data_IF_705845047821
#
_entry.id   IF_705845047821
#
_cell.length_a   1.000
_cell.length_b   1.000
_cell.length_c   1.000
_cell.angle_alpha   90.00
_cell.angle_beta   90.00
_cell.angle_gamma   90.00
#
_symmetry.space_group_name_H-M   'P 1'
#
loop_
_entity.id
_entity.type
_entity.pdbx_description
1 polymer ?
#
# COMPACT_ATOMS: atom_id res chain seq x y z
N UNK A 1 65.22 -9.14 -45.02
CA UNK A 1 64.20 -8.17 -45.45
C UNK A 1 62.76 -9.24 -45.27
N UNK A 2 61.91 -9.62 -44.36
CA UNK A 2 61.43 -8.17 -43.38
C UNK A 2 59.52 -8.66 -44.29
N UNK A 3 58.78 -9.70 -43.59
CA UNK A 3 57.69 -9.99 -43.96
C UNK A 3 56.99 -9.54 -42.52
N UNK A 4 55.77 -8.61 -43.01
CA UNK A 4 55.21 -7.96 -42.25
C UNK A 4 54.40 -9.09 -40.89
N UNK A 5 54.57 -8.34 -39.86
CA UNK A 5 52.93 -9.53 -39.25
C UNK A 5 51.64 -9.54 -39.54
N UNK A 6 51.27 -10.75 -39.26
CA UNK A 6 50.19 -11.03 -39.19
C UNK A 6 49.26 -10.36 -38.49
N UNK A 7 48.18 -9.51 -38.75
CA UNK A 7 46.87 -9.08 -37.92
C UNK A 7 46.02 -9.89 -37.32
N UNK A 8 46.76 -10.51 -36.62
CA UNK A 8 45.51 -11.34 -35.52
C UNK A 8 44.20 -10.73 -35.12
N UNK A 9 43.79 -11.29 -36.01
CA UNK A 9 42.02 -10.64 -35.26
C UNK A 9 41.53 -10.96 -33.66
N UNK A 10 41.38 -9.95 -33.52
CA UNK A 10 41.14 -10.02 -31.50
C UNK A 10 39.81 -10.91 -31.69
N UNK A 11 39.74 -11.65 -31.48
CA UNK A 11 38.04 -12.31 -30.77
C UNK A 11 37.82 -12.23 -29.62
N UNK A 12 37.10 -11.14 -29.79
CA UNK A 12 36.66 -10.51 -28.34
C UNK A 12 36.22 -11.46 -27.62
N UNK A 13 36.33 -12.42 -26.53
CA UNK A 13 35.44 -13.12 -25.71
C UNK A 13 35.29 -12.28 -25.35
N UNK A 14 33.62 -11.58 -25.67
CA UNK A 14 32.62 -11.43 -24.33
C UNK A 14 32.61 -12.57 -23.04
N UNK A 15 33.76 -12.38 -22.41
CA UNK A 15 33.08 -12.64 -21.19
C UNK A 15 32.24 -12.62 -20.30
N UNK A 16 30.78 -13.34 -20.19
CA UNK A 16 29.58 -13.70 -19.79
C UNK A 16 30.01 -13.20 -18.35
N UNK A 17 30.68 -12.37 -17.88
CA UNK A 17 29.86 -11.90 -16.67
C UNK A 17 28.64 -12.33 -16.04
N UNK A 18 29.39 -13.64 -15.51
CA UNK A 18 28.11 -14.37 -14.80
C UNK A 18 27.59 -13.53 -13.63
N UNK A 19 26.51 -12.69 -14.49
CA UNK A 19 25.60 -11.59 -13.19
C UNK A 19 25.56 -12.33 -12.11
N UNK A 20 26.01 -11.85 -10.85
CA UNK A 20 26.20 -12.89 -9.70
C UNK A 20 24.32 -13.07 -9.35
N UNK A 21 23.86 -13.93 -8.63
CA UNK A 21 22.98 -14.52 -8.30
C UNK A 21 21.92 -13.26 -7.86
N UNK A 22 20.67 -12.77 -8.48
CA UNK A 22 19.70 -11.75 -7.75
C UNK A 22 19.55 -12.02 -6.28
N UNK A 23 19.81 -11.13 -5.12
CA UNK A 23 19.28 -11.57 -3.52
C UNK A 23 17.72 -12.64 -3.60
N UNK A 24 16.80 -12.13 -4.50
CA UNK A 24 15.41 -12.75 -4.55
C UNK A 24 15.49 -14.11 -4.98
N UNK A 25 16.74 -14.87 -5.33
CA UNK A 25 16.77 -16.46 -6.00
C UNK A 25 17.93 -16.88 -4.65
N UNK A 26 17.88 -16.32 -3.34
CA UNK A 26 18.70 -17.23 -1.81
C UNK A 26 17.55 -17.73 -1.19
N UNK A 27 16.20 -17.67 -1.25
CA UNK A 27 15.00 -17.56 -0.45
C UNK A 27 13.98 -18.59 -0.60
N UNK A 28 14.03 -19.46 -0.62
CA UNK A 28 13.04 -20.41 -1.31
C UNK A 28 13.27 -22.33 -0.43
N UNK A 29 14.43 -21.82 0.27
CA UNK A 29 14.64 -22.68 1.80
C UNK A 29 13.43 -22.52 2.92
N UNK A 30 12.93 -23.78 3.45
CA UNK A 30 11.98 -23.12 4.86
C UNK A 30 13.41 -23.13 5.73
N UNK A 31 13.04 -21.55 6.47
CA UNK A 31 14.13 -21.25 7.36
C UNK A 31 14.15 -22.48 8.18
N UNK A 32 15.43 -22.75 8.63
CA UNK A 32 15.35 -23.73 9.31
C UNK A 32 16.54 -23.22 10.99
N UNK A 33 16.31 -23.82 11.86
CA UNK A 33 17.16 -22.99 12.83
C UNK A 33 18.24 -23.38 13.16
N UNK A 34 19.17 -23.79 12.29
CA UNK A 34 20.66 -23.80 12.25
C UNK A 34 20.71 -22.87 11.25
N UNK A 35 20.24 -22.98 10.18
CA UNK A 35 20.67 -21.27 9.08
C UNK A 35 20.65 -20.12 9.89
N UNK A 36 19.56 -19.77 10.90
CA UNK A 36 19.11 -18.52 11.65
C UNK A 36 20.23 -18.47 12.87
N UNK A 37 20.68 -19.96 13.03
CA UNK A 37 22.24 -19.83 14.30
C UNK A 37 23.34 -19.42 13.50
N UNK A 38 23.47 -20.15 12.56
CA UNK A 38 24.69 -19.57 11.65
C UNK A 38 24.63 -18.34 11.60
N UNK A 39 23.65 -17.77 10.74
CA UNK A 39 23.07 -16.26 10.45
C UNK A 39 23.68 -15.26 12.05
N UNK A 40 23.21 -15.64 13.01
CA UNK A 40 23.23 -15.17 14.39
C UNK A 40 24.82 -14.87 14.48
N UNK A 41 25.43 -15.83 14.79
CA UNK A 41 26.79 -15.86 14.21
C UNK A 41 27.91 -14.64 13.62
N UNK A 42 27.52 -14.32 12.71
CA UNK A 42 28.16 -13.84 11.85
C UNK A 42 27.89 -12.24 12.08
N UNK A 43 26.53 -12.11 12.91
CA UNK A 43 26.25 -10.84 13.37
C UNK A 43 26.47 -10.57 15.08
N UNK A 44 26.68 -11.34 15.40
CA UNK A 44 26.86 -11.69 16.81
C UNK A 44 27.80 -13.01 17.11
N UNK A 45 29.10 -12.81 16.95
CA UNK A 45 30.18 -14.04 17.22
C UNK A 45 29.87 -14.52 18.95
N UNK A 46 29.77 -13.61 19.58
CA UNK A 46 29.95 -13.48 21.03
C UNK A 46 28.20 -13.87 21.73
N UNK A 47 27.54 -14.21 20.79
CA UNK A 47 25.99 -14.53 21.14
C UNK A 47 26.13 -15.95 22.03
N UNK A 48 25.22 -16.05 23.14
CA UNK A 48 24.57 -17.29 23.45
C UNK A 48 23.24 -17.46 22.72
N UNK A 49 23.75 -18.61 21.72
CA UNK A 49 22.47 -19.13 20.91
C UNK A 49 21.83 -20.48 21.65
N UNK A 50 22.07 -20.72 22.60
CA UNK A 50 21.26 -21.31 23.30
C UNK A 50 19.93 -20.80 23.62
N UNK A 51 20.19 -19.87 23.82
CA UNK A 51 18.67 -19.15 24.22
C UNK A 51 17.63 -19.46 23.06
N UNK A 52 18.31 -19.52 21.59
CA UNK A 52 17.35 -19.37 20.67
C UNK A 52 16.60 -20.67 20.31
N UNK A 53 17.78 -21.72 20.60
CA UNK A 53 17.53 -23.18 20.67
C UNK A 53 16.10 -23.26 21.62
N UNK A 54 16.18 -22.86 22.82
CA UNK A 54 15.02 -22.97 23.90
C UNK A 54 14.00 -22.78 23.30
N UNK A 55 14.09 -21.62 23.02
CA UNK A 55 12.56 -20.74 22.64
C UNK A 55 11.92 -21.53 21.47
N UNK A 56 12.86 -22.41 20.15
CA UNK A 56 12.79 -22.88 19.10
C UNK A 56 12.21 -23.68 19.40
N UNK A 57 12.55 -24.97 20.81
CA UNK A 57 12.10 -26.02 21.53
C UNK A 57 10.50 -26.11 22.29
N UNK A 58 10.50 -25.14 23.06
CA UNK A 58 9.08 -24.57 23.62
C UNK A 58 8.13 -24.28 22.24
N UNK A 59 8.59 -23.56 21.54
CA UNK A 59 7.55 -23.09 20.53
C UNK A 59 6.86 -24.38 19.68
N UNK A 60 7.98 -25.26 19.34
CA UNK A 60 7.87 -26.61 18.77
C UNK A 60 6.17 -27.91 19.46
N UNK A 61 6.70 -27.54 21.42
CA UNK A 61 5.95 -28.04 21.88
C UNK A 61 4.46 -27.62 22.40
N UNK A 62 4.56 -25.77 22.06
CA UNK A 62 3.08 -25.33 22.04
C UNK A 62 2.42 -25.28 20.70
N UNK A 63 3.13 -25.03 19.68
CA UNK A 63 2.51 -24.88 18.21
C UNK A 63 2.57 -26.53 18.04
N UNK A 64 2.65 -27.82 18.66
CA UNK A 64 2.28 -29.25 18.58
C UNK A 64 1.28 -29.41 17.82
N UNK A 65 0.88 -29.78 16.19
CA UNK A 65 -0.42 -30.11 15.82
C UNK A 65 -0.92 -29.12 15.10
N UNK A 66 -0.28 -27.82 15.60
CA UNK A 66 -1.15 -26.68 15.03
C UNK A 66 -0.01 -26.55 13.17
N UNK A 67 -1.43 -26.48 12.82
CA UNK A 67 -1.41 -25.93 10.77
C UNK A 67 -1.61 -24.62 10.42
N UNK A 68 -1.05 -24.04 9.71
CA UNK A 68 -1.75 -22.97 9.35
C UNK A 68 -2.61 -23.31 7.62
N UNK A 69 -3.07 -22.12 7.45
CA UNK A 69 -4.08 -22.70 5.97
C UNK A 69 -3.46 -22.69 4.97
N UNK A 70 -2.25 -22.92 4.34
CA UNK A 70 -1.30 -23.26 3.99
C UNK A 70 -0.76 -25.05 4.15
N UNK A 71 -1.25 -25.22 5.43
CA UNK A 71 -0.83 -26.85 5.71
C UNK A 71 0.35 -27.15 6.03
N UNK A 72 1.31 -26.06 5.81
CA UNK A 72 2.25 -26.44 6.74
C UNK A 72 1.92 -25.79 8.37
N UNK A 73 3.36 -26.33 9.51
CA UNK A 73 3.38 -26.56 10.55
C UNK A 73 3.51 -24.92 10.80
N UNK A 74 2.49 -24.49 12.06
CA UNK A 74 2.77 -23.08 12.87
C UNK A 74 4.38 -22.38 13.33
N UNK A 75 5.09 -23.60 13.28
CA UNK A 75 6.46 -23.00 13.80
C UNK A 75 7.28 -22.89 12.66
N UNK A 76 7.08 -22.91 11.46
CA UNK A 76 7.28 -22.55 10.35
C UNK A 76 7.51 -21.02 10.21
N UNK A 77 6.36 -20.74 10.28
CA UNK A 77 5.85 -19.14 10.13
C UNK A 77 6.84 -18.62 11.34
N UNK A 78 7.14 -18.64 12.09
CA UNK A 78 7.61 -18.46 13.58
C UNK A 78 8.89 -18.34 12.88
N UNK A 79 9.95 -19.56 12.79
CA UNK A 79 10.93 -19.69 12.00
C UNK A 79 11.19 -18.33 11.13
N UNK A 80 10.42 -18.30 9.75
CA UNK A 80 10.60 -17.48 8.91
C UNK A 80 10.25 -15.73 9.52
N UNK A 81 9.67 -15.31 10.69
CA UNK A 81 9.30 -14.44 10.63
C UNK A 81 11.32 -14.16 11.72
N UNK A 82 11.45 -15.03 12.92
CA UNK A 82 12.67 -15.03 13.24
C UNK A 82 13.49 -15.24 12.16
N UNK A 83 14.16 -15.76 10.75
CA UNK A 83 14.92 -15.45 9.78
C UNK A 83 15.14 -13.97 9.32
N UNK A 84 13.74 -13.22 9.34
CA UNK A 84 13.95 -12.15 9.19
C UNK A 84 14.57 -10.63 9.97
N UNK A 85 14.18 -11.03 11.47
CA UNK A 85 14.62 -10.38 12.08
C UNK A 85 16.03 -10.89 12.43
N UNK A 86 16.32 -11.89 11.89
CA UNK A 86 18.19 -12.23 12.08
C UNK A 86 19.06 -11.56 10.80
N UNK A 87 18.00 -11.21 9.74
CA UNK A 87 18.75 -10.61 8.48
C UNK A 87 18.86 -9.49 8.73
N UNK A 88 18.15 -8.50 9.70
CA UNK A 88 17.93 -7.07 10.11
C UNK A 88 18.89 -6.73 11.06
N UNK A 89 19.53 -7.94 11.87
CA UNK A 89 20.70 -8.03 12.60
C UNK A 89 20.50 -8.01 13.94
N UNK A 90 19.52 -8.25 14.32
CA UNK A 90 18.94 -8.38 15.85
C UNK A 90 19.76 -8.93 16.47
N UNK A 91 19.60 -8.83 18.11
CA UNK A 91 20.93 -9.62 19.20
C UNK A 91 19.70 -10.90 19.67
N UNK A 92 20.34 -11.67 19.80
CA UNK A 92 19.50 -12.90 20.09
C UNK A 92 18.32 -12.74 20.73
N UNK A 93 17.99 -12.14 22.17
CA UNK A 93 16.56 -11.46 23.30
C UNK A 93 15.32 -11.26 22.30
N UNK A 94 15.85 -10.67 21.00
CA UNK A 94 15.12 -10.15 20.28
C UNK A 94 14.37 -11.25 18.69
N UNK A 95 15.50 -12.00 18.58
CA UNK A 95 15.32 -13.25 18.12
C UNK A 95 14.20 -14.22 18.66
N UNK A 96 14.69 -14.17 19.66
CA UNK A 96 13.96 -15.43 20.87
C UNK A 96 12.44 -15.28 20.69
N UNK A 97 12.28 -13.43 20.85
CA UNK A 97 10.49 -12.80 21.08
C UNK A 97 10.02 -13.00 19.62
N UNK A 98 10.98 -13.10 18.67
CA UNK A 98 10.42 -13.50 17.48
C UNK A 98 9.77 -15.14 17.29
N UNK A 99 10.76 -15.81 17.83
CA UNK A 99 10.26 -17.51 17.73
C UNK A 99 8.95 -17.64 18.38
N UNK A 100 9.03 -16.94 19.68
CA UNK A 100 7.81 -17.10 20.30
C UNK A 100 6.94 -16.02 20.46
N UNK A 101 6.93 -15.31 19.59
CA UNK A 101 5.59 -14.33 19.47
C UNK A 101 3.96 -14.77 18.98
N UNK A 102 4.21 -15.63 18.48
CA UNK A 102 2.81 -16.10 18.80
C UNK A 102 2.03 -17.71 19.43
N UNK A 103 3.19 -18.06 20.58
CA UNK A 103 2.60 -18.75 21.76
C UNK A 103 1.76 -18.27 22.56
N UNK A 104 1.24 -17.17 22.81
CA UNK A 104 0.42 -16.70 22.89
C UNK A 104 -1.03 -17.28 22.33
N UNK A 105 -0.99 -17.28 21.25
CA UNK A 105 -2.10 -17.83 21.05
C UNK A 105 -2.37 -20.21 21.12
N UNK A 106 -1.70 -20.01 21.84
CA UNK A 106 -1.44 -21.48 22.61
C UNK A 106 -1.92 -22.31 23.47
N UNK A 107 -2.07 -22.77 24.06
CA UNK A 107 -2.42 -22.89 25.70
C UNK A 107 -1.06 -23.11 26.05
N UNK A 108 -0.49 -22.30 26.06
CA UNK A 108 0.75 -22.11 27.18
C UNK A 108 0.41 -21.06 28.19
N UNK A 109 0.86 -21.98 29.76
CA UNK A 109 0.60 -20.76 30.59
C UNK A 109 0.98 -19.27 30.48
N UNK A 110 0.24 -18.41 31.24
CA UNK A 110 0.53 -16.66 31.38
C UNK A 110 1.49 -16.85 32.45
N UNK A 111 2.92 -16.46 31.78
CA UNK A 111 3.98 -16.11 32.69
C UNK A 111 4.96 -17.55 32.65
N UNK A 112 4.55 -18.19 31.50
CA UNK A 112 5.69 -19.75 30.92
C UNK A 112 6.51 -18.53 30.24
N UNK A 113 6.74 -17.69 29.17
CA UNK A 113 7.65 -17.43 28.68
C UNK A 113 8.86 -16.23 30.33
N UNK A 114 7.76 -15.49 30.80
CA UNK A 114 8.81 -15.23 32.02
C UNK A 114 9.39 -15.46 32.87
N UNK A 115 8.73 -16.89 32.80
CA UNK A 115 10.14 -18.25 33.94
C UNK A 115 10.90 -18.59 33.05
N UNK A 116 10.85 -19.20 31.76
CA UNK A 116 12.02 -19.88 31.36
C UNK A 116 12.87 -18.81 30.54
N UNK A 117 12.57 -17.64 30.29
CA UNK A 117 13.42 -16.79 29.42
C UNK A 117 13.53 -15.06 29.84
N UNK A 118 12.88 -15.14 31.28
CA UNK A 118 13.20 -13.84 31.74
C UNK A 118 12.08 -12.70 31.28
N UNK A 119 11.86 -11.60 32.40
CA UNK A 119 10.64 -10.75 32.41
C UNK A 119 10.67 -9.52 31.06
N UNK A 120 12.12 -9.68 30.61
CA UNK A 120 12.31 -8.97 29.53
C UNK A 120 11.85 -9.33 27.65
N UNK A 121 12.03 -10.67 27.99
CA UNK A 121 11.51 -11.37 26.84
C UNK A 121 10.42 -10.95 26.73
N UNK A 122 9.14 -11.41 27.97
CA UNK A 122 8.00 -11.29 28.13
C UNK A 122 7.54 -10.13 27.37
N UNK A 123 7.79 -9.34 28.11
CA UNK A 123 7.71 -8.00 28.27
C UNK A 123 7.70 -7.05 26.50
N UNK A 124 8.53 -7.87 26.02
CA UNK A 124 8.68 -7.56 24.46
C UNK A 124 7.99 -8.54 23.55
N UNK A 125 7.38 -9.28 23.88
CA UNK A 125 6.33 -10.17 23.38
C UNK A 125 5.17 -9.55 23.57
N UNK A 126 4.70 -9.42 24.86
CA UNK A 126 3.41 -8.21 25.39
C UNK A 126 3.44 -7.16 24.48
N UNK A 127 4.54 -6.38 24.23
CA UNK A 127 4.72 -4.78 23.78
C UNK A 127 4.51 -5.47 21.91
N UNK A 128 4.92 -6.64 21.54
CA UNK A 128 4.70 -6.48 20.00
C UNK A 128 3.25 -6.96 19.76
N UNK A 129 2.72 -7.59 20.50
CA UNK A 129 0.66 -7.55 20.49
C UNK A 129 0.36 -6.16 20.56
N UNK A 130 0.52 -5.56 21.57
CA UNK A 130 -0.14 -4.41 22.07
C UNK A 130 -0.04 -2.96 21.29
N UNK A 131 1.90 -2.93 20.86
CA UNK A 131 2.14 -1.65 20.20
C UNK A 131 0.83 -1.12 18.64
N UNK A 132 0.70 0.39 18.62
CA UNK A 132 0.13 0.89 17.85
C UNK A 132 1.51 1.60 17.16
N UNK A 133 1.95 0.72 15.72
CA UNK A 133 2.90 1.40 14.96
C UNK A 133 2.78 2.90 14.56
N UNK A 134 1.70 3.55 14.87
CA UNK A 134 1.38 4.97 14.02
C UNK A 134 1.73 5.74 15.61
N UNK A 135 2.09 4.96 16.61
CA UNK A 135 3.04 6.24 17.71
C UNK A 135 4.30 5.99 17.91
N UNK A 136 4.84 4.85 17.22
CA UNK A 136 6.34 4.75 17.25
C UNK A 136 6.97 6.13 16.47
N UNK A 137 8.07 6.77 17.29
CA UNK A 137 8.81 8.17 16.51
C UNK A 137 9.62 7.53 15.45
N UNK A 138 9.20 7.77 14.31
CA UNK A 138 10.27 7.37 12.97
C UNK A 138 11.67 7.85 13.24
N UNK A 139 11.80 9.09 13.66
CA UNK A 139 13.06 9.52 13.59
C UNK A 139 13.95 8.93 14.47
N UNK A 140 13.26 8.44 15.43
CA UNK A 140 14.32 8.32 16.32
C UNK A 140 15.24 6.41 16.54
N UNK A 141 14.43 6.24 15.20
CA UNK A 141 15.25 4.86 14.82
C UNK A 141 16.19 4.83 13.93
N UNK A 142 17.23 3.64 14.52
CA UNK A 142 18.17 3.69 13.31
C UNK A 142 18.52 2.24 13.12
N UNK A 143 18.28 1.78 11.99
CA UNK A 143 18.53 0.20 12.02
C UNK A 143 20.01 -0.06 10.71
N UNK A 144 20.42 1.17 10.32
CA UNK A 144 21.61 1.26 9.80
C UNK A 144 22.93 0.28 10.27
N UNK A 145 23.22 0.70 11.82
CA UNK A 145 24.16 -0.30 12.19
C UNK A 145 23.43 -1.34 13.19
N UNK A 146 22.51 -1.86 12.63
CA UNK A 146 21.56 -3.11 13.55
C UNK A 146 22.69 -4.00 13.24
N UNK A 147 23.52 -4.46 12.53
CA UNK A 147 24.06 -5.35 11.89
C UNK A 147 25.70 -5.47 12.49
N UNK A 148 25.84 -4.51 13.44
CA UNK A 148 26.93 -4.02 14.64
C UNK A 148 26.97 -4.70 15.25
N UNK A 149 28.03 -5.87 16.33
CA UNK A 149 27.96 -6.42 17.04
C UNK A 149 27.45 -5.64 18.63
N UNK A 150 28.11 -4.29 18.71
CA UNK A 150 27.79 -3.46 19.49
C UNK A 150 26.56 -2.90 19.74
N UNK A 151 25.44 -3.27 18.43
CA UNK A 151 23.87 -2.84 18.41
C UNK A 151 23.42 -2.96 19.42
N UNK A 152 22.61 -2.18 20.07
CA UNK A 152 21.77 -2.80 21.11
C UNK A 152 20.38 -1.63 21.09
N UNK A 153 19.80 -2.54 20.40
CA UNK A 153 17.88 -1.72 19.93
C UNK A 153 17.07 -0.98 21.06
N UNK A 154 16.74 -0.10 20.81
CA UNK A 154 15.67 0.37 21.79
C UNK A 154 14.21 -0.66 21.84
N UNK A 155 13.71 -0.81 22.81
CA UNK A 155 12.16 -1.47 22.96
C UNK A 155 11.44 -1.11 21.78
N UNK A 156 11.96 -0.05 21.00
CA UNK A 156 10.50 0.28 19.89
C UNK A 156 11.56 -0.35 18.74
N UNK A 157 12.68 -0.41 18.54
CA UNK A 157 13.44 -1.23 17.28
C UNK A 157 13.07 -2.62 17.88
N UNK A 158 13.03 -2.91 18.91
CA UNK A 158 13.07 -4.53 19.02
C UNK A 158 11.22 -4.88 18.20
N UNK A 159 10.85 -3.98 18.77
CA UNK A 159 9.11 -4.49 18.13
C UNK A 159 8.86 -3.98 17.56
N UNK A 160 9.36 -2.60 16.33
CA UNK A 160 9.50 -2.74 15.00
C UNK A 160 9.99 -3.82 14.37
N UNK A 161 10.99 -4.11 14.54
CA UNK A 161 11.69 -5.27 13.94
C UNK A 161 10.88 -6.61 13.85
N UNK A 162 10.25 -7.00 14.55
CA UNK A 162 9.37 -8.03 14.66
C UNK A 162 8.16 -7.67 13.92
N UNK A 163 7.25 -6.63 14.18
CA UNK A 163 5.92 -6.20 13.66
C UNK A 163 6.24 -5.86 12.04
N UNK A 164 7.35 -5.73 11.28
CA UNK A 164 7.84 -5.21 10.34
C UNK A 164 7.89 -7.05 9.73
N UNK A 165 8.47 -7.91 10.04
CA UNK A 165 8.89 -8.99 9.76
C UNK A 165 7.46 -10.00 9.72
N UNK A 166 6.37 -10.14 10.59
CA UNK A 166 5.22 -10.92 10.25
C UNK A 166 4.68 -10.55 8.90
N UNK A 167 3.91 -8.89 9.15
CA UNK A 167 3.58 -9.42 7.45
C UNK A 167 3.98 -9.40 6.28
N UNK A 168 5.71 -9.23 6.07
CA UNK A 168 6.33 -9.95 5.18
C UNK A 168 5.80 -11.56 5.26
N UNK A 169 6.01 -11.97 6.05
CA UNK A 169 5.85 -13.95 6.26
C UNK A 169 4.48 -14.21 5.52
N UNK A 170 3.73 -13.33 6.10
CA UNK A 170 2.01 -13.16 5.70
C UNK A 170 1.67 -13.03 4.58
N UNK A 171 2.66 -12.20 3.57
CA UNK A 171 2.56 -11.55 2.71
C UNK A 171 2.97 -13.27 1.83
N UNK A 172 4.15 -13.36 1.39
CA UNK A 172 4.93 -15.00 1.23
C UNK A 172 4.16 -15.61 0.72
N UNK A 173 3.20 -16.22 1.44
CA UNK A 173 1.94 -16.81 2.02
C UNK A 173 0.35 -16.66 1.76
N UNK A 174 0.47 -15.36 0.82
CA UNK A 174 -0.72 -14.44 1.09
C UNK A 174 -2.20 -15.33 0.54
N UNK A 175 -1.27 -16.48 -0.39
CA UNK A 175 -2.14 -17.17 -1.75
C UNK A 175 -3.50 -18.09 -1.07
N UNK A 176 -2.57 -18.36 0.51
CA UNK A 176 -3.95 -19.50 1.02
C UNK A 176 -5.11 -18.63 2.07
N UNK A 177 -4.88 -17.61 1.84
CA UNK A 177 -5.65 -16.81 3.03
C UNK A 177 -6.87 -15.83 2.24
N UNK A 178 -8.25 -15.83 2.65
CA UNK A 178 -9.34 -15.69 1.73
C UNK A 178 -9.42 -14.19 1.47
N UNK A 179 -9.80 -14.19 0.32
CA UNK A 179 -9.93 -12.69 -1.09
C UNK A 179 -10.15 -11.16 0.03
N UNK A 180 -10.60 -11.31 1.58
CA UNK A 180 -11.08 -10.14 1.76
C UNK A 180 -10.08 -10.15 2.88
N UNK A 181 -9.32 -10.86 3.65
CA UNK A 181 -8.43 -10.98 4.56
C UNK A 181 -7.03 -10.50 3.61
N UNK A 182 -6.76 -10.85 2.26
CA UNK A 182 -5.80 -10.51 1.15
C UNK A 182 -6.17 -9.41 1.22
N UNK A 183 -7.20 -8.80 0.88
CA UNK A 183 -7.09 -7.02 0.63
C UNK A 183 -6.86 -6.36 1.81
N UNK A 184 -7.30 -6.72 2.71
CA UNK A 184 -6.86 -5.86 4.07
C UNK A 184 -5.10 -5.84 4.60
N UNK A 185 -4.88 -7.30 4.74
CA UNK A 185 -3.25 -7.34 4.80
C UNK A 185 -2.73 -6.93 4.01
N UNK A 186 -2.57 -6.76 2.25
CA UNK A 186 -2.08 -6.15 1.63
C UNK A 186 -2.18 -4.31 1.79
N UNK A 187 -3.36 -3.76 1.56
CA UNK A 187 -3.54 -2.62 2.22
C UNK A 187 -2.86 -1.92 3.36
N UNK A 188 -3.16 -2.49 4.47
CA UNK A 188 -2.31 -1.97 5.48
C UNK A 188 -0.84 -2.28 5.67
N UNK A 189 -0.41 -3.35 4.76
CA UNK A 189 1.16 -3.17 4.27
C UNK A 189 1.23 -1.63 3.43
N UNK A 190 0.92 -1.46 1.86
CA UNK A 190 1.31 -0.90 1.45
C UNK A 190 1.00 1.05 2.01
N UNK A 191 -0.49 0.78 3.37
CA UNK A 191 -0.29 2.33 3.46
C UNK A 191 0.82 2.41 4.77
N UNK A 192 0.80 1.43 5.61
CA UNK A 192 1.48 1.60 7.27
C UNK A 192 2.97 1.00 7.08
N UNK A 193 3.19 -0.54 6.75
CA UNK A 193 4.19 -1.27 6.83
C UNK A 193 5.24 -0.96 6.72
N UNK A 194 5.12 -1.05 4.71
CA UNK A 194 6.09 -0.70 4.04
C UNK A 194 6.38 1.02 3.76
N UNK A 195 6.09 1.80 3.96
CA UNK A 195 6.53 3.10 4.35
C UNK A 195 7.17 3.19 5.83
N UNK A 196 6.70 2.72 6.90
CA UNK A 196 7.43 2.72 8.10
C UNK A 196 8.77 1.78 7.85
N UNK A 197 8.43 1.11 7.32
CA UNK A 197 10.17 -0.02 7.08
C UNK A 197 11.40 1.48 6.30
N UNK A 198 10.60 1.77 5.50
CA UNK A 198 11.53 2.87 4.43
C UNK A 198 12.04 3.94 5.35
N UNK A 199 11.19 4.74 6.31
CA UNK A 199 11.51 5.61 6.85
C UNK A 199 12.77 4.92 8.26
N UNK A 200 12.39 3.92 8.29
CA UNK A 200 13.13 2.91 9.46
C UNK A 200 14.85 2.60 8.87
N UNK A 201 14.70 3.02 7.54
CA UNK A 201 16.30 2.29 6.79
C UNK A 201 16.02 1.16 6.38
N UNK A 202 15.17 0.50 6.48
CA UNK A 202 15.25 -1.30 5.98
C UNK A 202 14.52 -1.10 5.08
N UNK A 203 14.95 -0.47 3.88
CA UNK A 203 14.81 -0.67 2.62
C UNK A 203 14.49 -2.06 2.00
N UNK A 204 15.27 -3.31 1.80
CA UNK A 204 14.66 -4.71 1.20
C UNK A 204 13.03 -5.33 1.96
N UNK A 205 13.49 -4.93 3.74
CA UNK A 205 12.45 -5.07 4.11
C UNK A 205 11.12 -4.52 3.87
N UNK A 206 11.57 -3.01 3.36
CA UNK A 206 10.04 -2.62 2.40
C UNK A 206 10.23 -2.73 1.22
N UNK A 207 10.73 -2.98 0.53
CA UNK A 207 10.44 -3.49 -1.12
C UNK A 207 9.71 -4.45 -1.05
N UNK A 208 10.03 -5.59 -0.78
CA UNK A 208 9.43 -6.93 -0.95
C UNK A 208 7.91 -6.83 -0.99
N UNK A 209 7.53 -6.37 0.86
CA UNK A 209 5.89 -6.54 1.16
C UNK A 209 5.44 -5.21 0.32
N UNK A 210 5.77 -3.97 0.07
CA UNK A 210 5.07 -3.43 -0.97
C UNK A 210 5.20 -4.05 -2.34
N UNK A 211 6.15 -4.80 -2.86
CA UNK A 211 5.32 -5.53 -4.45
C UNK A 211 4.71 -6.56 -4.14
N UNK A 212 4.99 -7.54 -3.40
CA UNK A 212 3.88 -8.81 -2.81
C UNK A 212 2.29 -8.04 -2.37
N UNK A 213 2.38 -7.08 -2.21
CA UNK A 213 0.89 -6.29 -1.87
C UNK A 213 0.55 -5.60 -2.93
N UNK A 214 1.48 -4.96 -3.51
CA UNK A 214 0.98 -4.38 -4.93
C UNK A 214 0.03 -5.15 -5.59
N UNK A 215 0.98 -6.80 -5.91
CA UNK A 215 0.38 -7.49 -6.62
C UNK A 215 -0.63 -8.28 -6.44
N UNK A 216 -0.60 -8.47 -4.79
CA UNK A 216 -2.18 -9.18 -4.34
C UNK A 216 -3.40 -7.95 -4.45
N UNK A 217 -2.97 -7.10 -4.78
CA UNK A 217 -3.75 -6.01 -4.75
C UNK A 217 -4.48 -5.41 -6.07
N UNK A 218 -3.54 -5.83 -7.17
CA UNK A 218 -3.99 -5.65 -8.63
C UNK A 218 -4.73 -6.75 -8.26
N UNK A 219 -5.78 -6.20 -9.47
CA UNK A 219 -6.58 -7.34 -9.77
C UNK A 219 -6.07 -8.33 -10.94
N UNK A 220 -6.51 -9.58 -10.55
CA UNK A 220 -5.85 -10.76 -11.75
C UNK A 220 -6.93 -10.15 -12.72
N UNK A 221 -5.87 -10.13 -13.87
CA UNK A 221 -6.62 -9.77 -15.10
C UNK A 221 -7.57 -10.64 -16.14
N UNK A 222 -8.80 -10.36 -15.18
CA UNK A 222 -10.44 -11.03 -15.48
C UNK A 222 -10.42 -10.68 -16.88
N UNK A 223 -10.92 -11.28 -17.96
CA UNK A 223 -11.48 -10.58 -19.26
C UNK A 223 -12.57 -9.15 -18.73
N UNK A 224 -13.00 -9.55 -17.52
CA UNK A 224 -14.39 -8.38 -17.31
C UNK A 224 -13.43 -7.02 -16.69
N UNK A 225 -12.36 -7.28 -16.05
CA UNK A 225 -11.59 -6.17 -15.74
C UNK A 225 -10.77 -5.46 -16.85
N UNK A 226 -10.29 -6.33 -18.04
CA UNK A 226 -9.79 -5.70 -19.65
C UNK A 226 -10.76 -4.93 -20.23
N UNK A 227 -12.03 -5.44 -20.11
CA UNK A 227 -13.21 -5.06 -21.09
C UNK A 227 -13.65 -3.77 -20.32
N UNK A 228 -13.91 -3.95 -19.24
CA UNK A 228 -14.31 -2.00 -18.13
C UNK A 228 -12.86 -1.28 -18.50
N UNK A 229 -11.71 -1.39 -18.63
CA UNK A 229 -10.79 -0.65 -18.85
C UNK A 229 -10.17 -0.15 -20.55
N UNK A 230 -11.14 -1.13 -21.28
CA UNK A 230 -11.22 -0.62 -22.56
C UNK A 230 -12.19 0.54 -22.75
N UNK A 231 -13.80 0.04 -22.11
CA UNK A 231 -14.59 0.80 -22.47
C UNK A 231 -14.40 2.44 -21.06
N UNK A 232 -13.63 2.39 -20.75
CA UNK A 232 -13.24 3.68 -20.25
C UNK A 232 -13.10 4.77 -21.69
N UNK A 233 -11.99 3.99 -22.27
CA UNK A 233 -11.15 5.07 -23.30
C UNK A 233 -12.79 6.00 -24.34
N UNK A 234 -14.22 5.40 -24.02
CA UNK A 234 -15.42 5.81 -24.90
C UNK A 234 -15.45 7.34 -23.74
N UNK A 235 -15.07 7.10 -22.33
CA UNK A 235 -15.68 8.41 -21.89
C UNK A 235 -15.03 9.87 -22.13
N UNK A 236 -15.11 10.62 -21.87
CA UNK A 236 -14.43 11.62 -21.87
C UNK A 236 -12.88 12.39 -21.35
N UNK A 237 -12.08 12.32 -21.88
CA UNK A 237 -10.49 12.65 -20.78
C UNK A 237 -10.72 13.01 -19.39
N UNK A 238 -11.19 14.10 -18.89
CA UNK A 238 -11.65 14.39 -17.42
C UNK A 238 -12.04 13.61 -16.44
N UNK A 239 -12.96 12.71 -16.93
CA UNK A 239 -13.43 11.82 -16.29
C UNK A 239 -13.55 10.62 -16.39
N UNK A 240 -12.35 10.16 -16.79
CA UNK A 240 -11.92 8.87 -17.28
C UNK A 240 -11.09 8.22 -15.87
N UNK A 241 -10.28 9.22 -15.02
CA UNK A 241 -9.65 8.62 -14.18
C UNK A 241 -10.44 8.41 -12.79
N UNK A 242 -11.72 8.96 -12.74
CA UNK A 242 -12.81 8.68 -11.57
C UNK A 242 -13.68 7.40 -11.88
N UNK A 243 -14.11 7.35 -13.08
CA UNK A 243 -14.97 6.17 -13.52
C UNK A 243 -14.18 4.85 -13.49
N UNK A 244 -12.81 5.22 -13.91
CA UNK A 244 -11.93 3.93 -13.92
C UNK A 244 -11.91 3.17 -12.10
N UNK A 245 -11.77 4.01 -11.65
CA UNK A 245 -11.45 3.87 -9.65
C UNK A 245 -12.76 3.21 -9.23
N UNK A 246 -13.73 3.94 -9.71
CA UNK A 246 -15.34 3.59 -9.23
C UNK A 246 -15.01 2.24 -9.78
N UNK A 247 -15.18 2.43 -11.41
CA UNK A 247 -15.60 0.41 -11.61
C UNK A 247 -14.65 -0.26 -11.61
N UNK A 248 -13.32 -0.28 -11.35
CA UNK A 248 -12.75 -1.14 -10.46
C UNK A 248 -13.13 -1.73 -9.53
N UNK A 249 -13.30 -0.69 -8.27
CA UNK A 249 -13.64 -0.73 -7.09
C UNK A 249 -15.35 -2.19 -6.90
N UNK A 250 -15.70 -1.60 -7.79
CA UNK A 250 -17.25 -2.21 -8.16
C UNK A 250 -16.62 -4.45 -8.45
N UNK A 251 -16.06 -4.22 -9.57
CA UNK A 251 -15.42 -5.42 -10.07
C UNK A 251 -14.64 -5.89 -9.03
N UNK A 252 -13.63 -5.61 -7.88
CA UNK A 252 -12.84 -6.21 -6.87
C UNK A 252 -13.66 -6.33 -5.74
N UNK A 253 -14.89 -5.97 -5.74
CA UNK A 253 -16.21 -5.81 -4.82
C UNK A 253 -16.63 -7.21 -5.24
N UNK A 254 -16.99 -7.93 -6.43
CA UNK A 254 -17.62 -8.80 -6.78
C UNK A 254 -16.51 -9.92 -6.39
N UNK A 255 -17.92 -11.25 -5.69
CA UNK A 255 -16.66 -12.56 -5.25
C UNK A 255 -16.79 -13.59 -6.03
N UNK A 256 -17.83 -13.39 -7.08
CA UNK A 256 -17.56 -14.58 -8.02
C UNK A 256 -17.49 -14.07 -9.71
N UNK A 257 -17.48 -15.35 -10.43
CA UNK A 257 -16.98 -14.86 -11.76
C UNK A 257 -18.41 -14.52 -12.76
N UNK A 258 -19.55 -14.68 -12.24
CA UNK A 258 -20.34 -14.91 -12.86
C UNK A 258 -20.96 -13.34 -12.46
N UNK A 259 -21.06 -12.99 -11.23
CA UNK A 259 -21.35 -11.55 -10.98
C UNK A 259 -20.54 -10.64 -11.35
N UNK A 260 -19.23 -10.79 -11.61
CA UNK A 260 -18.33 -10.35 -12.21
C UNK A 260 -18.50 -10.09 -13.76
N UNK A 261 -19.17 -10.65 -14.39
CA UNK A 261 -19.54 -10.96 -16.16
C UNK A 261 -20.69 -9.94 -16.17
N UNK A 262 -21.50 -10.18 -15.31
CA UNK A 262 -23.23 -9.46 -15.12
C UNK A 262 -22.61 -8.26 -15.02
N UNK A 263 -21.62 -7.54 -14.10
CA UNK A 263 -21.53 -6.17 -13.89
C UNK A 263 -20.91 -5.42 -14.98
N UNK A 264 -19.70 -6.54 -15.63
CA UNK A 264 -19.02 -5.62 -17.52
C UNK A 264 -20.18 -5.93 -18.23
N UNK A 265 -20.98 -6.65 -18.27
CA UNK A 265 -22.22 -6.45 -19.39
C UNK A 265 -23.12 -5.30 -19.26
N UNK A 266 -23.15 -5.15 -17.66
CA UNK A 266 -24.01 -3.72 -17.79
C UNK A 266 -23.23 -2.69 -18.05
N UNK A 267 -22.13 -2.51 -17.27
CA UNK A 267 -21.28 -1.29 -17.90
C UNK A 267 -21.05 -1.54 -19.14
N UNK A 268 -21.13 -2.35 -20.21
CA UNK A 268 -20.88 -2.27 -21.63
C UNK A 268 -22.26 -1.87 -21.84
N UNK A 269 -23.17 -2.06 -21.62
CA UNK A 269 -24.55 -1.21 -21.72
C UNK A 269 -25.14 -0.03 -21.66
N UNK A 270 -24.82 0.40 -20.54
CA UNK A 270 -24.74 1.78 -20.07
C UNK A 270 -23.49 2.72 -20.57
N UNK A 271 -22.45 2.39 -20.87
CA UNK A 271 -20.98 3.21 -21.32
C UNK A 271 -21.85 4.33 -22.50
N UNK A 272 -22.26 3.66 -23.45
CA UNK A 272 -22.62 4.66 -24.42
C UNK A 272 -23.79 6.19 -24.32
N UNK A 273 -24.49 5.98 -23.15
CA UNK A 273 -25.44 6.62 -22.59
C UNK A 273 -24.74 7.71 -21.93
N UNK A 274 -23.77 7.04 -20.89
CA UNK A 274 -23.09 7.72 -19.86
C UNK A 274 -22.42 8.62 -20.49
N UNK A 275 -20.97 8.01 -21.63
CA UNK A 275 -20.66 9.05 -22.31
C UNK A 275 -21.52 10.55 -23.20
N UNK A 276 -21.84 9.95 -24.08
CA UNK A 276 -23.29 10.96 -24.57
C UNK A 276 -23.54 12.10 -23.16
N UNK A 277 -24.22 11.76 -21.92
CA UNK A 277 -24.45 12.31 -20.98
C UNK A 277 -23.48 13.34 -20.30
N UNK A 278 -22.11 12.70 -20.12
CA UNK A 278 -20.75 13.24 -19.60
C UNK A 278 -20.05 14.82 -20.17
N UNK A 279 -20.54 13.99 -22.20
CA UNK A 279 -20.31 15.17 -23.18
C UNK A 279 -20.74 16.27 -23.24
N UNK A 280 -22.53 15.90 -22.56
CA UNK A 280 -23.78 17.10 -22.87
C UNK A 280 -23.50 17.58 -21.27
N UNK A 281 -22.78 17.21 -20.76
CA UNK A 281 -22.41 17.92 -19.16
C UNK A 281 -21.60 19.09 -19.45
N UNK A 282 -20.59 18.76 -19.77
CA UNK A 282 -19.24 19.14 -19.93
C UNK A 282 -19.28 20.61 -21.04
N UNK A 283 -20.93 20.83 -21.76
CA UNK A 283 -20.50 22.38 -22.01
C UNK A 283 -22.58 23.04 -21.78
N UNK A 284 -22.36 23.23 -20.60
CA UNK A 284 -23.05 24.35 -19.96
C UNK A 284 -23.12 25.63 -19.77
N UNK A 285 -24.25 26.65 -20.06
CA UNK A 285 -23.96 27.74 -20.08
C UNK A 285 -24.40 28.19 -18.42
N UNK A 286 -23.31 28.75 -18.13
CA UNK A 286 -23.82 29.29 -16.72
C UNK A 286 -22.93 30.35 -16.07
N UNK A 287 -23.85 31.23 -15.39
CA UNK A 287 -23.36 32.13 -15.19
C UNK A 287 -22.70 32.41 -13.18
N UNK A 288 -22.04 32.67 -12.43
CA UNK A 288 -22.00 32.89 -11.06
C UNK A 288 -21.46 34.12 -10.57
N UNK A 289 -21.14 34.05 -9.57
CA UNK A 289 -20.29 35.36 -8.81
C UNK A 289 -18.84 35.61 -9.57
N UNK A 290 -18.76 36.80 -10.65
CA UNK A 290 -18.12 37.37 -10.99
C UNK A 290 -16.72 37.76 -10.42
N UNK A 291 -15.83 38.22 -10.81
CA UNK A 291 -14.92 39.07 -10.33
C UNK A 291 -14.88 40.24 -9.60
N UNK A 292 -16.25 40.49 -8.74
CA UNK A 292 -16.89 42.00 -8.04
C UNK A 292 -15.53 42.37 -6.90
N UNK A 293 -14.69 41.19 -6.53
CA UNK A 293 -13.29 41.09 -5.38
C UNK A 293 -11.93 42.06 -6.56
N UNK A 294 -12.25 42.04 -8.00
CA UNK A 294 -11.44 42.87 -8.31
C UNK A 294 -12.21 44.29 -8.32
N UNK A 295 -13.31 44.59 -8.82
CA UNK A 295 -13.92 46.27 -8.64
C UNK A 295 -13.55 46.13 -7.29
N UNK A 296 -13.76 46.16 -6.28
CA UNK A 296 -13.52 46.01 -4.78
C UNK A 296 -11.99 46.09 -4.41
N UNK A 297 -11.08 45.52 -5.46
CA UNK A 297 -9.89 45.68 -4.82
C UNK A 297 -9.35 44.52 -4.11
N UNK A 298 -10.09 43.20 -3.81
CA UNK A 298 -10.09 42.16 -2.60
C UNK A 298 -9.29 40.82 -3.27
N UNK A 299 -9.19 41.38 -4.84
CA UNK A 299 -8.80 40.19 -5.60
C UNK A 299 -7.66 39.49 -5.50
N UNK A 300 -6.69 40.38 -4.85
CA UNK A 300 -5.21 39.88 -4.14
C UNK A 300 -5.39 38.96 -3.05
N UNK A 301 -6.51 39.08 -2.51
CA UNK A 301 -7.01 38.38 -1.30
C UNK A 301 -7.63 36.89 -1.22
N UNK A 302 -7.88 36.64 -2.26
CA UNK A 302 -8.74 35.35 -2.77
C UNK A 302 -7.99 34.44 -3.45
N UNK A 303 -8.41 32.80 -2.74
CA UNK A 303 -7.38 32.21 -2.53
C UNK A 303 -7.34 31.34 -3.95
N UNK A 304 -8.51 31.48 -4.46
CA UNK A 304 -8.48 31.30 -5.75
C UNK A 304 -9.76 31.93 -6.92
N UNK A 305 -10.15 31.72 -7.71
CA UNK A 305 -11.03 32.72 -8.19
C UNK A 305 -12.37 31.79 -9.16
N UNK A 306 -13.75 31.49 -8.37
CA UNK A 306 -14.49 30.70 -9.08
C UNK A 306 -14.67 29.99 -10.52
N UNK A 307 -14.79 31.33 -11.21
CA UNK A 307 -15.09 31.81 -12.69
C UNK A 307 -13.83 30.94 -13.09
N UNK A 308 -12.60 31.12 -12.96
CA UNK A 308 -11.18 30.34 -13.58
C UNK A 308 -11.45 28.73 -12.90
N UNK A 309 -11.55 28.32 -11.65
CA UNK A 309 -12.07 26.83 -11.42
C UNK A 309 -13.05 25.90 -11.86
N UNK A 310 -14.01 27.06 -12.18
CA UNK A 310 -15.37 26.39 -12.92
C UNK A 310 -15.00 26.32 -14.48
N UNK A 311 -14.25 26.94 -15.50
CA UNK A 311 -14.03 27.17 -16.40
C UNK A 311 -13.01 25.98 -16.61
N UNK A 312 -11.88 25.82 -15.78
CA UNK A 312 -10.93 25.02 -16.04
C UNK A 312 -10.91 23.40 -15.42
N UNK A 313 -11.73 23.32 -14.38
CA UNK A 313 -12.18 22.10 -13.93
C UNK A 313 -13.27 21.36 -13.68
N UNK A 314 -14.33 22.66 -14.50
CA UNK A 314 -15.72 21.57 -14.18
C UNK A 314 -15.50 21.42 -16.53
N UNK A 315 -15.56 23.09 -16.88
CA UNK A 315 -15.69 22.79 -18.45
C UNK A 315 -16.81 22.95 -18.79
N UNK A 316 -17.05 24.42 -18.12
CA UNK A 316 -19.18 24.99 -18.55
C UNK A 316 -18.36 26.10 -19.46
N UNK A 317 -19.30 26.35 -20.25
CA UNK A 317 -19.43 28.05 -20.72
C UNK A 317 -19.91 28.98 -19.66
N UNK A 318 -18.45 30.02 -19.37
CA UNK A 318 -19.00 31.14 -18.67
C UNK A 318 -19.44 32.26 -19.33
N UNK A 319 -20.51 32.87 -18.87
CA UNK A 319 -21.01 34.48 -19.46
C UNK A 319 -21.39 35.31 -18.12
N UNK A 320 -20.78 36.88 -18.75
CA UNK A 320 -21.07 37.51 -17.31
C UNK A 320 -22.16 39.21 -18.51
N UNK A 321 -22.87 39.56 -17.54
CA UNK A 321 -23.51 40.53 -17.44
C UNK A 321 -22.87 41.78 -16.70
N UNK A 322 -23.15 42.99 -16.66
CA UNK A 322 -23.13 44.16 -15.88
C UNK A 322 -22.88 43.98 -14.60
N UNK A 323 -21.60 44.17 -13.94
CA UNK A 323 -21.54 44.60 -12.39
C UNK A 323 -22.42 44.95 -11.87
N UNK A 324 -23.15 44.57 -10.20
CA UNK A 324 -24.21 44.74 -9.83
C UNK A 324 -25.73 45.12 -10.46
N UNK A 325 -25.72 44.74 -12.32
CA UNK A 325 -27.19 44.31 -12.14
C UNK A 325 -27.73 42.88 -12.57
N UNK A 326 -28.94 42.85 -12.46
CA UNK A 326 -29.35 41.39 -12.36
C UNK A 326 -28.98 41.11 -14.38
N UNK A 327 -28.10 39.90 -13.68
CA UNK A 327 -27.99 38.55 -15.06
C UNK A 327 -28.23 36.84 -14.31
N UNK A 328 -28.73 36.10 -15.71
CA UNK A 328 -28.99 35.41 -15.00
C UNK A 328 -29.06 34.27 -16.24
N UNK A 329 -28.58 33.10 -16.06
CA UNK A 329 -28.20 31.65 -17.43
C UNK A 329 -29.62 31.06 -16.91
N UNK A 330 -29.99 30.73 -17.75
CA UNK A 330 -30.91 29.09 -17.67
C UNK A 330 -30.18 28.66 -18.81
N UNK A 331 -29.31 27.32 -18.51
CA UNK A 331 -29.41 25.97 -19.40
C UNK A 331 -30.17 24.72 -19.41
N UNK A 332 -31.54 24.10 -19.89
CA UNK A 332 -32.43 23.16 -19.53
C UNK A 332 -32.74 23.30 -18.11
N UNK A 333 -32.07 22.71 -16.89
CA UNK A 333 -32.69 22.66 -16.17
C UNK A 333 -31.95 22.96 -14.40
N UNK A 334 -30.88 24.04 -15.14
CA UNK A 334 -29.85 24.64 -14.31
C UNK A 334 -30.07 26.34 -14.38
N UNK A 335 -30.77 26.68 -13.48
CA UNK A 335 -30.78 28.23 -13.35
C UNK A 335 -29.76 28.80 -12.56
N UNK A 336 -28.89 30.17 -13.24
CA UNK A 336 -28.11 30.91 -12.48
C UNK A 336 -27.78 32.26 -12.19
N UNK A 337 -27.42 32.82 -11.79
CA UNK A 337 -27.50 34.11 -11.36
C UNK A 337 -26.26 34.75 -10.94
N UNK A 338 -25.82 35.98 -11.56
CA UNK A 338 -24.09 36.30 -11.16
C UNK A 338 -24.29 37.04 -10.28
N UNK A 339 -25.02 37.73 -9.31
CA UNK A 339 -24.98 38.42 -7.66
C UNK A 339 -26.39 38.77 -7.28
N UNK A 340 -26.11 39.68 -6.14
CA UNK A 340 -27.58 39.59 -5.12
C UNK A 340 -28.78 40.21 -5.97
N UNK A 341 -28.01 41.18 -6.62
CA UNK A 341 -29.27 41.78 -7.46
C UNK A 341 -30.18 40.66 -8.58
N UNK A 342 -29.54 39.84 -8.67
CA UNK A 342 -30.14 38.63 -9.64
C UNK A 342 -30.65 37.66 -8.35
N UNK A 343 -30.94 37.88 -7.81
CA UNK A 343 -32.01 36.80 -6.40
C UNK A 343 -33.57 37.21 -7.02
N UNK A 344 -33.63 38.16 -7.24
CA UNK A 344 -35.46 38.44 -7.48
C UNK A 344 -35.44 38.05 -8.84
N UNK A 345 -34.96 38.38 -9.50
CA UNK A 345 -35.23 37.38 -11.14
C UNK A 345 -35.03 35.72 -11.13
N UNK A 346 -33.72 35.30 -10.48
CA UNK A 346 -34.00 34.28 -10.02
C UNK A 346 -34.92 33.46 -9.29
N UNK A 347 -35.73 33.84 -8.42
CA UNK A 347 -36.89 33.75 -7.74
C UNK A 347 -38.32 33.40 -8.77
N UNK A 348 -38.27 34.69 -9.11
CA UNK A 348 -39.58 34.62 -10.39
C UNK A 348 -39.64 33.54 -11.12
N UNK A 349 -38.11 33.38 -11.88
CA UNK A 349 -37.97 32.00 -12.93
C UNK A 349 -38.36 30.78 -12.84
N UNK A 350 -37.63 30.28 -11.05
CA UNK A 350 -37.96 29.21 -10.17
C UNK A 350 -39.76 29.32 -9.87
N UNK A 351 -40.01 30.14 -9.24
CA UNK A 351 -41.48 30.19 -9.78
C UNK A 351 -42.21 29.31 -10.92
N UNK A 352 -42.13 29.95 -12.20
CA UNK A 352 -42.54 29.58 -13.26
C UNK A 352 -42.13 28.21 -13.27
N UNK A 353 -41.08 27.47 -13.29
CA UNK A 353 -40.83 26.10 -13.33
C UNK A 353 -41.20 25.07 -12.29
N UNK A 354 -41.49 25.70 -11.24
CA UNK A 354 -42.34 24.72 -10.37
C UNK A 354 -43.99 25.13 -10.26
N UNK A 355 -44.27 25.50 -11.09
CA UNK A 355 -46.18 25.54 -11.78
C UNK A 355 -46.25 24.63 -12.89
#
# INVERSE_FOLDING_TARGET
MGRPPDRRRGSVIRARRRLAPRPSERRSATPSLHGILAVVRTHHPDADVSLIQHAHDEAAVWHAGQTRRSGDPVLTHCLAVAAIVTDIGMPPSVICAAVLHDVDDTPCPPGRVAEHFGQEIADLISAVRTAKLAAIPLTALDFGVARSPAFKPTREEAVLAIRLADPLHNLRTIAFVAPTRRYLVARETLDVIAPLARAAGLTDVSREPHDLSSAALQPTPTASAVTTRMLILLLPTPTRARWREEWHAELAALPTRRARTRFTLRVLRSTPRLSWTLRRAACRDVTCFTTEEEGVGLASRAPWLLETDVQEKVGVNFSRGPIWEPYMVEDRNLVTGQNPASAAVLGNRMLEILK
#
